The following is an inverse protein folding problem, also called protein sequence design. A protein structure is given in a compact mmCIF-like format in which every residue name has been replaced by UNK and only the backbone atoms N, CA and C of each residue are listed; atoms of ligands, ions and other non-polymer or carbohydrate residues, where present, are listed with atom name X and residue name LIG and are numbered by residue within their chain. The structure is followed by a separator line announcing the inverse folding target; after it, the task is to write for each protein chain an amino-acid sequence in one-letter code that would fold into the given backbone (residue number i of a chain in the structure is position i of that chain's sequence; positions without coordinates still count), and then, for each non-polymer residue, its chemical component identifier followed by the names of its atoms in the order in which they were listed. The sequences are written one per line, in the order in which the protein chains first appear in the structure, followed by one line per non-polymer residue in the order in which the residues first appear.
data_IF_462428932809
#
_entry.id   IF_462428932809
#
_cell.length_a   1.000
_cell.length_b   1.000
_cell.length_c   1.000
_cell.angle_alpha   90.00
_cell.angle_beta   90.00
_cell.angle_gamma   90.00
#
_symmetry.space_group_name_H-M   'P 1'
#
loop_
_entity.id
_entity.type
_entity.pdbx_description
1 polymer ?
#
# COMPACT_ATOMS: atom_id res chain seq x y z
N UNK A 1 17.13 -14.63 -6.12
CA UNK A 1 15.78 -14.34 -5.72
C UNK A 1 14.84 -13.34 -6.68
N UNK A 2 14.37 -13.92 -7.23
CA UNK A 2 13.32 -12.77 -8.15
C UNK A 2 11.71 -12.78 -7.25
N UNK A 3 11.60 -11.44 -8.13
CA UNK A 3 10.01 -11.25 -7.25
C UNK A 3 9.83 -10.24 -8.78
N UNK A 4 7.98 -10.84 -8.77
CA UNK A 4 7.78 -9.89 -10.25
C UNK A 4 6.70 -9.22 -9.26
N UNK A 5 6.34 -7.62 -9.76
CA UNK A 5 5.41 -6.17 -9.64
C UNK A 5 4.29 -6.62 -10.39
N UNK A 6 3.50 -6.87 -9.27
CA UNK A 6 1.95 -6.94 -9.80
C UNK A 6 1.36 -5.89 -9.77
N UNK A 7 1.60 -4.55 -9.15
CA UNK A 7 0.98 -3.02 -8.64
C UNK A 7 2.23 -2.34 -8.33
N UNK A 8 1.86 -1.23 -9.04
CA UNK A 8 2.51 -0.25 -8.89
C UNK A 8 1.84 0.99 -8.77
N UNK A 9 1.54 2.14 -7.53
CA UNK A 9 1.05 3.57 -7.65
C UNK A 9 1.65 4.62 -6.53
N UNK A 10 1.82 5.73 -7.31
CA UNK A 10 2.56 6.75 -7.37
C UNK A 10 1.77 7.44 -6.50
N UNK A 11 1.85 8.36 -5.54
CA UNK A 11 0.74 9.35 -4.83
C UNK A 11 0.14 8.99 -3.99
N UNK A 12 0.36 7.52 -3.33
CA UNK A 12 -0.33 7.07 -2.03
C UNK A 12 0.26 7.62 -0.97
N UNK A 13 -1.08 7.99 -0.52
CA UNK A 13 -0.19 8.86 1.32
C UNK A 13 -0.80 8.02 2.41
N UNK A 14 0.30 8.27 3.02
CA UNK A 14 0.46 7.70 4.74
C UNK A 14 0.01 8.73 5.31
N UNK A 15 -0.37 8.69 6.60
CA UNK A 15 -0.19 9.66 7.95
C UNK A 15 1.21 9.54 8.45
N UNK A 16 1.67 10.33 8.49
CA UNK A 16 2.73 11.05 9.82
C UNK A 16 2.08 11.28 11.37
N UNK A 17 2.85 10.51 11.75
CA UNK A 17 2.85 10.81 13.34
C UNK A 17 3.33 12.21 13.90
N UNK A 18 4.04 12.65 13.33
CA UNK A 18 4.98 13.91 13.88
C UNK A 18 4.30 15.13 13.58
N UNK A 19 3.46 15.20 12.36
CA UNK A 19 2.68 16.54 12.40
C UNK A 19 1.54 16.77 11.60
N UNK A 20 0.76 15.58 11.71
CA UNK A 20 -0.59 15.20 10.95
C UNK A 20 -0.51 15.58 9.43
N UNK A 21 0.86 15.31 9.10
CA UNK A 21 0.85 15.88 7.71
C UNK A 21 0.56 14.36 7.17
N UNK A 22 0.16 14.18 5.25
CA UNK A 22 0.01 13.05 4.81
C UNK A 22 1.44 13.15 3.66
N UNK A 23 2.16 11.87 4.25
CA UNK A 23 3.81 11.59 2.92
C UNK A 23 2.62 11.16 1.52
N UNK A 24 3.53 11.03 1.00
CA UNK A 24 3.37 10.68 -0.27
C UNK A 24 4.28 9.66 -0.61
N UNK A 25 3.88 8.69 -1.25
CA UNK A 25 4.59 7.37 -1.57
C UNK A 25 4.56 6.66 -2.49
N UNK A 26 5.31 5.57 -3.08
CA UNK A 26 4.61 4.75 -4.19
C UNK A 26 4.31 3.38 -2.73
N UNK A 27 3.34 2.85 -3.81
CA UNK A 27 2.73 1.69 -3.23
C UNK A 27 2.87 0.10 -4.25
N UNK A 28 3.30 -0.61 -3.38
CA UNK A 28 3.38 -2.11 -4.76
C UNK A 28 3.03 -2.80 -4.11
N UNK A 29 2.53 -3.58 -4.49
CA UNK A 29 2.59 -5.50 -4.76
C UNK A 29 3.37 -6.43 -5.66
N UNK A 30 4.40 -7.23 -4.42
CA UNK A 30 4.72 -7.89 -4.86
C UNK A 30 4.86 -9.43 -4.88
N UNK A 31 4.73 -10.43 -6.52
CA UNK A 31 4.67 -11.81 -6.07
C UNK A 31 5.89 -12.27 -5.68
N UNK A 32 6.49 -13.32 -4.48
CA UNK A 32 7.99 -13.83 -4.70
C UNK A 32 8.20 -15.01 -5.59
N UNK A 33 8.71 -15.79 -5.52
CA UNK A 33 8.86 -17.23 -6.77
C UNK A 33 8.07 -18.30 -5.45
N UNK A 34 7.68 -17.86 -4.45
CA UNK A 34 7.33 -18.78 -3.25
C UNK A 34 5.73 -18.76 -3.34
N UNK A 35 5.28 -18.10 -4.14
CA UNK A 35 3.94 -17.20 -4.06
C UNK A 35 3.50 -16.07 -3.31
N UNK A 36 3.97 -16.06 -1.82
CA UNK A 36 4.12 -14.93 -1.13
C UNK A 36 3.60 -13.62 -1.74
N UNK A 37 2.52 -12.98 -1.34
CA UNK A 37 2.33 -11.64 -1.62
C UNK A 37 3.21 -10.38 -0.54
N UNK A 38 3.45 -9.62 -1.06
CA UNK A 38 4.26 -8.51 -0.17
C UNK A 38 3.75 -7.27 -0.55
N UNK A 39 2.93 -6.22 0.07
CA UNK A 39 2.82 -4.95 0.07
C UNK A 39 3.76 -3.94 0.77
N UNK A 40 4.28 -2.93 -0.33
CA UNK A 40 5.70 -2.40 0.17
C UNK A 40 4.89 -0.54 0.16
N UNK A 41 5.34 0.44 0.77
CA UNK A 41 5.26 1.30 0.37
C UNK A 41 6.73 2.51 1.15
N UNK A 42 6.91 2.95 0.22
CA UNK A 42 8.07 3.67 0.25
C UNK A 42 8.09 5.43 0.15
N UNK A 43 8.19 6.24 0.89
CA UNK A 43 8.25 7.90 0.70
C UNK A 43 8.72 8.39 -0.65
N UNK A 44 8.17 9.16 -1.68
CA UNK A 44 8.97 9.31 -2.74
C UNK A 44 9.92 10.15 -2.55
N UNK A 45 10.65 10.75 -1.59
CA UNK A 45 11.74 11.75 -1.44
C UNK A 45 12.97 10.20 -1.18
N UNK A 46 12.66 9.02 -0.97
CA UNK A 46 13.70 8.23 -0.88
C UNK A 46 14.03 7.59 -1.91
N UNK A 47 12.85 7.32 -2.70
CA UNK A 47 13.20 6.73 -4.46
C UNK A 47 14.06 7.79 -4.92
N UNK A 48 13.44 9.10 -5.06
CA UNK A 48 14.32 10.42 -6.05
C UNK A 48 15.77 10.70 -5.31
N UNK A 49 15.96 10.23 -3.99
CA UNK A 49 17.29 10.77 -3.54
C UNK A 49 18.30 10.12 -4.13
N UNK A 50 18.10 8.83 -4.68
CA UNK A 50 18.94 7.75 -5.32
C UNK A 50 19.37 8.37 -6.72
N UNK A 51 18.48 9.76 -6.91
CA UNK A 51 18.43 10.04 -8.53
C UNK A 51 19.36 11.58 -8.38
N UNK A 52 19.55 12.56 -7.73
CA UNK A 52 19.64 13.78 -7.80
C UNK A 52 20.68 14.27 -6.82
N UNK A 53 21.73 14.46 -6.67
CA UNK A 53 22.06 15.70 -5.74
C UNK A 53 21.47 17.13 -5.28
N UNK A 54 20.79 16.46 -4.42
CA UNK A 54 20.08 17.44 -3.56
C UNK A 54 20.80 18.57 -2.77
N UNK A 55 20.64 19.58 -2.48
CA UNK A 55 21.27 20.24 -1.37
C UNK A 55 20.27 20.22 0.04
N UNK A 56 19.31 19.41 0.06
CA UNK A 56 18.75 19.03 1.57
C UNK A 56 19.43 18.11 1.97
N UNK A 57 19.67 18.07 3.77
CA UNK A 57 20.67 18.08 4.59
C UNK A 57 20.07 16.38 4.38
N UNK A 58 21.05 15.35 4.20
CA UNK A 58 20.94 13.59 4.15
C UNK A 58 20.13 13.53 5.48
N UNK A 59 20.63 13.92 6.61
CA UNK A 59 19.70 13.92 8.07
C UNK A 59 17.82 13.95 7.77
N UNK A 60 17.45 14.17 6.64
CA UNK A 60 16.07 14.27 7.08
C UNK A 60 15.28 12.90 6.83
N UNK A 61 16.47 12.16 5.22
CA UNK A 61 16.13 10.90 4.78
C UNK A 61 15.97 9.83 5.94
N UNK A 62 17.12 10.06 6.92
CA UNK A 62 17.41 8.83 7.97
C UNK A 62 15.99 8.58 8.89
N UNK A 63 15.11 9.57 8.93
CA UNK A 63 14.02 9.82 9.93
C UNK A 63 13.00 9.63 8.95
N UNK A 64 12.38 9.34 7.37
CA UNK A 64 11.78 8.87 6.82
C UNK A 64 12.01 7.33 6.38
N UNK A 65 13.08 6.73 6.64
CA UNK A 65 12.58 5.11 6.60
C UNK A 65 12.16 4.76 7.46
N UNK A 66 11.85 5.55 8.63
CA UNK A 66 10.69 4.82 9.89
C UNK A 66 9.31 4.43 9.50
N UNK A 67 9.05 5.37 8.06
CA UNK A 67 7.66 5.36 7.52
C UNK A 67 7.96 4.21 6.33
N UNK A 68 8.74 3.69 6.01
CA UNK A 68 8.63 2.57 5.33
C UNK A 68 8.24 1.34 5.46
N UNK A 69 6.98 0.30 5.20
CA UNK A 69 6.10 0.05 4.76
C UNK A 69 6.47 -1.42 4.30
N UNK A 70 6.32 -2.58 4.77
CA UNK A 70 6.77 -3.79 4.00
C UNK A 70 5.71 -5.16 5.11
N UNK A 71 4.39 -5.51 4.05
CA UNK A 71 3.56 -5.90 4.98
C UNK A 71 3.74 -7.58 3.68
N UNK A 72 3.49 -8.62 4.84
CA UNK A 72 3.52 -9.56 4.39
C UNK A 72 1.98 -9.93 4.75
N UNK A 73 1.31 -9.97 3.14
CA UNK A 73 -0.16 -10.54 3.24
C UNK A 73 -0.76 -11.83 3.48
N UNK A 74 0.46 -12.71 4.16
CA UNK A 74 0.07 -14.14 4.87
C UNK A 74 -0.81 -13.50 6.31
N UNK A 75 0.23 -12.66 6.58
CA UNK A 75 -0.02 -12.11 8.13
C UNK A 75 -1.62 -11.43 8.33
N UNK A 76 -1.82 -10.80 6.91
CA UNK A 76 -3.43 -10.09 7.17
C UNK A 76 -4.32 -10.95 6.83
N UNK A 77 -5.97 -10.69 7.59
CA UNK A 77 -6.99 -11.28 7.86
C UNK A 77 -7.88 -10.30 7.50
N UNK A 78 -8.19 -8.70 7.32
CA UNK A 78 -9.09 -7.75 7.14
C UNK A 78 -8.15 -6.78 6.73
N UNK A 79 -9.22 -6.62 5.43
CA UNK A 79 -9.09 -4.71 4.78
C UNK A 79 -10.24 -4.25 5.43
N UNK A 80 -9.92 -3.46 5.54
CA UNK A 80 -11.35 -2.19 6.25
C UNK A 80 -10.96 -0.93 5.03
N UNK A 81 -11.67 -0.45 4.06
CA UNK A 81 -12.26 0.31 3.15
C UNK A 81 -12.99 1.35 4.04
N UNK A 82 -12.86 2.53 3.06
CA UNK A 82 -13.45 3.45 3.49
C UNK A 82 -13.06 4.94 2.75
N UNK A 83 -14.03 5.33 2.00
CA UNK A 83 -14.50 6.46 0.82
C UNK A 83 -15.44 7.30 0.80
N UNK A 84 -15.42 8.39 1.17
CA UNK A 84 -16.60 9.69 1.70
C UNK A 84 -17.01 9.82 0.38
N UNK A 85 -17.69 9.54 -0.70
CA UNK A 85 -17.93 9.37 -1.96
C UNK A 85 -16.82 9.15 -2.98
N UNK A 86 -17.75 9.39 -4.71
CA UNK A 86 -16.80 8.92 -5.70
C UNK A 86 -15.78 9.85 -5.80
N UNK A 87 -15.53 11.17 -5.44
CA UNK A 87 -14.90 12.15 -6.10
C UNK A 87 -13.27 11.91 -4.76
N UNK A 88 -13.81 11.79 -3.88
CA UNK A 88 -12.89 11.12 -2.58
C UNK A 88 -12.07 10.25 -2.40
N UNK A 89 -10.83 10.31 -2.43
CA UNK A 89 -9.47 9.65 -1.44
C UNK A 89 -10.08 8.16 -1.15
N UNK A 90 -9.54 7.10 -1.54
CA UNK A 90 -9.84 5.99 -0.58
C UNK A 90 -8.74 5.14 0.17
N UNK A 91 -9.44 5.40 1.48
CA UNK A 91 -8.67 5.11 2.34
C UNK A 91 -8.59 3.17 2.57
N UNK A 92 -7.17 2.73 2.78
CA UNK A 92 -7.59 1.43 2.58
C UNK A 92 -6.37 1.06 4.08
N UNK A 93 -7.13 0.46 5.19
CA UNK A 93 -6.03 -0.30 6.31
C UNK A 93 -5.76 -1.96 6.67
N UNK A 94 -4.86 -2.10 6.12
CA UNK A 94 -4.33 -3.53 6.89
C UNK A 94 -4.58 -3.74 8.08
N UNK A 95 -5.16 -4.71 8.49
CA UNK A 95 -5.19 -5.61 9.67
C UNK A 95 -4.82 -7.19 9.94
N UNK A 96 -3.68 -7.30 10.61
CA UNK A 96 -3.14 -8.79 10.84
C UNK A 96 -3.61 -9.64 11.92
N UNK A 97 -2.93 -10.86 11.80
CA UNK A 97 -3.81 -11.54 12.99
C UNK A 97 -4.26 -11.28 14.21
N UNK A 98 -3.31 -10.51 15.07
CA UNK A 98 -3.11 -10.34 16.11
C UNK A 98 -3.79 -8.69 16.44
N UNK A 99 -4.57 -8.45 15.56
CA UNK A 99 -5.69 -7.15 15.26
C UNK A 99 -4.98 -5.79 15.17
N UNK A 100 -3.24 -5.83 14.92
CA UNK A 100 -2.90 -4.92 14.67
C UNK A 100 -3.20 -3.98 13.42
N UNK A 101 -3.46 -2.81 13.57
CA UNK A 101 -3.96 -1.85 11.76
C UNK A 101 -2.83 -1.08 11.90
N UNK A 102 -1.94 -1.32 10.40
CA UNK A 102 -1.88 -0.53 9.79
C UNK A 102 -2.26 1.18 9.52
N UNK A 103 -0.87 1.93 9.38
CA UNK A 103 -1.43 2.99 9.08
C UNK A 103 -2.02 2.84 7.59
N UNK A 104 -3.47 4.05 7.57
CA UNK A 104 -4.08 3.82 6.60
C UNK A 104 -3.60 4.76 5.42
N UNK A 105 -3.75 3.68 4.73
CA UNK A 105 -3.19 3.98 3.01
C UNK A 105 -4.11 5.20 1.87
N UNK A 106 -3.70 6.51 1.96
CA UNK A 106 -5.17 6.44 1.16
C UNK A 106 -4.45 6.82 -0.54
N UNK A 107 -5.55 6.10 -1.46
CA UNK A 107 -5.17 6.50 -2.80
C UNK A 107 -5.73 7.67 -3.44
N UNK A 108 -5.48 8.23 -4.18
CA UNK A 108 -5.99 9.46 -4.91
C UNK A 108 -7.24 8.87 -5.69
N UNK A 109 -8.54 10.06 -6.55
CA UNK A 109 -9.58 9.86 -6.15
C UNK A 109 -9.54 8.68 -7.67
N UNK A 110 -10.45 8.29 -7.56
CA UNK A 110 -10.65 7.44 -9.14
C UNK A 110 -10.48 5.63 -8.88
N UNK A 111 -10.28 4.97 -9.48
CA UNK A 111 -10.53 3.24 -9.34
C UNK A 111 -9.12 2.40 -9.18
N UNK A 112 -8.31 3.45 -8.48
CA UNK A 112 -7.31 3.43 -8.30
C UNK A 112 -6.79 1.83 -7.37
N UNK A 113 -7.86 2.54 -5.91
CA UNK A 113 -7.89 1.23 -4.85
C UNK A 113 -8.32 0.02 -5.48
N UNK A 114 -9.28 -0.39 -6.01
CA UNK A 114 -10.14 -1.01 -7.18
C UNK A 114 -9.37 -1.89 -8.13
N UNK A 115 -8.35 -0.88 -8.80
CA UNK A 115 -7.42 -1.99 -9.76
C UNK A 115 -6.08 -2.60 -8.30
N UNK A 116 -5.91 -1.94 -7.35
CA UNK A 116 -4.83 -2.69 -6.30
C UNK A 116 -5.38 -3.76 -5.97
N UNK A 117 -6.93 -3.74 -5.78
CA UNK A 117 -7.61 -5.14 -5.10
C UNK A 117 -7.51 -6.02 -5.77
N UNK A 118 -8.06 -5.98 -7.25
CA UNK A 118 -8.26 -6.83 -8.29
C UNK A 118 -6.67 -7.29 -8.57
N UNK A 119 -6.01 -6.69 -8.81
CA UNK A 119 -4.61 -7.11 -8.30
C UNK A 119 -4.38 -8.34 -7.48
N UNK A 120 -4.74 -7.43 -5.80
CA UNK A 120 -4.28 -9.00 -5.14
C UNK A 120 -4.97 -9.95 -5.21
N UNK A 121 -6.20 -9.81 -5.61
CA UNK A 121 -7.21 -10.93 -5.79
C UNK A 121 -6.37 -11.81 -6.81
N UNK A 122 -6.17 -11.27 -7.74
CA UNK A 122 -4.96 -12.32 -8.51
C UNK A 122 -3.99 -12.39 -8.20
N UNK A 123 -3.45 -12.13 -7.42
CA UNK A 123 -2.70 -12.29 -6.48
C UNK A 123 -2.66 -13.57 -5.24
N UNK A 124 -3.32 -13.44 -5.31
CA UNK A 124 -3.84 -14.70 -3.97
C UNK A 124 -4.23 -15.73 -4.68
N UNK A 125 -4.67 -15.67 -5.73
CA UNK A 125 -5.64 -17.34 -6.68
C UNK A 125 -4.12 -18.00 -7.16
N UNK A 126 -4.01 -19.23 -6.94
CA UNK A 126 -5.75 -19.68 -6.74
C UNK A 126 -6.08 -20.37 -5.10
N UNK A 127 -4.55 -19.92 -3.88
CA UNK A 127 -4.46 -20.63 -3.18
C UNK A 127 -5.54 -19.90 -2.20
N UNK A 128 -6.04 -18.43 -1.85
CA UNK A 128 -6.54 -17.64 -1.14
C UNK A 128 -7.41 -16.69 -2.08
N UNK A 129 -8.30 -15.93 -1.69
CA UNK A 129 -9.14 -14.83 -2.09
C UNK A 129 -9.82 -14.16 -1.14
N UNK A 130 -9.74 -12.69 -1.38
CA UNK A 130 -10.98 -11.84 -0.49
C UNK A 130 -12.22 -12.20 -0.87
N UNK A 131 -12.70 -12.09 -0.01
CA UNK A 131 -14.10 -12.41 0.78
C UNK A 131 -14.54 -11.44 1.49
N UNK A 132 -15.85 -10.60 0.87
CA UNK A 132 -16.44 -11.01 -0.40
C UNK A 132 -15.59 -10.87 -1.73
N UNK A 133 -15.63 -11.50 -2.79
CA UNK A 133 -14.85 -11.40 -4.14
C UNK A 133 -15.25 -9.76 -4.60
N UNK A 134 -14.40 -9.75 -4.79
CA UNK A 134 -15.04 -8.06 -6.02
C UNK A 134 -15.63 -8.26 -7.17
N UNK A 135 -16.45 -9.07 -7.84
CA UNK A 135 -17.04 -9.44 -8.38
C UNK A 135 -18.62 -9.52 -7.75
N UNK A 136 -18.50 -9.85 -6.90
CA UNK A 136 -19.99 -9.89 -6.43
C UNK A 136 -20.47 -8.66 -5.59
N UNK A 137 -21.52 -8.05 -6.16
CA UNK A 137 -22.41 -6.53 -5.92
C UNK A 137 -22.79 -6.29 -4.35
N UNK A 138 -23.03 -7.17 -3.88
CA UNK A 138 -23.05 -6.80 -2.58
C UNK A 138 -22.12 -5.65 -1.18
N UNK A 139 -21.20 -5.60 -2.36
CA UNK A 139 -19.86 -5.15 -1.47
C UNK A 139 -20.12 -3.57 -1.72
N UNK A 140 -20.89 -3.14 -3.37
CA UNK A 140 -20.94 -1.72 -3.61
C UNK A 140 -22.11 -0.97 -2.81
#
# INVERSE_FOLDING_TARGET
MRSSLLYGKNNVCVSSSEKNDLLKGYLSLHRENTGLLTVKWTPNQLMHSSSEPSPAPKNDNNKLWKYVVNINMQTIIYLHLHQNGEEHPVSLVFVDAEGVQYAPFQFPPGQHCLSFLACLETGLSPFSRLDPPLWNHEGK
#
